data_IF_240304402851
#
_entry.id   IF_240304402851
#
_cell.length_a   1.000
_cell.length_b   1.000
_cell.length_c   1.000
_cell.angle_alpha   90.00
_cell.angle_beta   90.00
_cell.angle_gamma   90.00
#
_symmetry.space_group_name_H-M   'P 1'
#
loop_
_entity.id
_entity.type
_entity.pdbx_description
1 polymer ?
#
# COMPACT_ATOMS: atom_id res chain seq x y z
N UNK A 1 40.21 53.92 0.73
CA UNK A 1 39.11 54.16 -0.27
C UNK A 1 38.13 52.38 -0.31
N UNK A 2 37.32 52.72 0.35
CA UNK A 2 36.02 51.15 0.13
C UNK A 2 34.74 51.96 0.56
N UNK A 3 33.93 51.86 -0.75
CA UNK A 3 32.81 52.03 -1.47
C UNK A 3 31.88 51.13 -0.51
N UNK A 4 30.90 51.15 0.42
CA UNK A 4 30.16 50.03 1.24
C UNK A 4 29.24 50.32 0.20
N UNK A 5 28.93 49.37 -0.68
CA UNK A 5 27.67 49.00 -1.38
C UNK A 5 26.37 48.71 -0.25
N UNK A 6 25.65 49.78 -0.30
CA UNK A 6 24.35 49.52 0.40
C UNK A 6 22.96 48.94 -0.27
N UNK A 7 23.35 47.47 0.07
CA UNK A 7 21.76 46.62 -0.84
C UNK A 7 20.58 47.29 -0.06
N UNK A 8 19.70 47.98 -0.57
CA UNK A 8 18.83 47.95 -0.09
C UNK A 8 17.61 47.20 -0.41
N UNK A 9 17.17 46.67 0.86
CA UNK A 9 16.14 45.90 1.19
C UNK A 9 14.92 45.78 0.49
N UNK A 10 14.51 45.84 -0.83
CA UNK A 10 13.18 46.34 -1.00
C UNK A 10 12.02 45.35 -0.62
N UNK A 11 11.06 46.12 0.22
CA UNK A 11 9.91 45.08 0.86
C UNK A 11 8.55 45.41 -0.38
N UNK A 12 8.03 43.89 -0.21
CA UNK A 12 6.98 43.62 -1.32
C UNK A 12 5.44 44.92 -1.15
N UNK A 13 4.94 44.95 -1.51
CA UNK A 13 3.71 46.03 -1.36
C UNK A 13 2.69 44.88 -1.18
N UNK A 14 1.53 45.71 -0.99
CA UNK A 14 0.13 45.07 -0.78
C UNK A 14 -0.40 44.31 -1.53
N UNK A 15 -0.64 44.88 -2.70
CA UNK A 15 -1.05 44.61 -4.21
C UNK A 15 -0.25 42.87 -4.87
N UNK A 16 1.34 43.26 -4.63
CA UNK A 16 2.10 42.06 -5.05
C UNK A 16 1.68 40.82 -4.46
N UNK A 17 1.60 40.87 -3.09
CA UNK A 17 1.27 40.07 -1.87
C UNK A 17 -0.01 39.31 -2.51
N UNK A 18 -1.20 40.15 -2.55
CA UNK A 18 -2.21 39.56 -3.28
C UNK A 18 -2.37 39.16 -4.29
N UNK A 19 -1.85 39.35 -5.12
CA UNK A 19 -1.49 38.73 -6.57
C UNK A 19 -0.79 37.32 -6.39
N UNK A 20 0.43 37.27 -5.71
CA UNK A 20 0.87 35.97 -5.24
C UNK A 20 0.10 35.10 -4.89
N UNK A 21 -0.71 35.54 -3.39
CA UNK A 21 -1.79 34.58 -3.04
C UNK A 21 -2.98 34.21 -3.93
N UNK A 22 -3.51 34.86 -4.99
CA UNK A 22 -4.11 34.11 -5.84
C UNK A 22 -3.01 33.45 -6.98
N UNK A 23 -2.60 33.48 -7.15
CA UNK A 23 -1.27 32.64 -8.24
C UNK A 23 -0.94 31.22 -7.12
N UNK A 24 -0.69 31.39 -6.12
CA UNK A 24 -0.35 29.95 -5.34
C UNK A 24 -1.69 29.41 -5.21
N UNK A 25 -2.96 30.13 -4.49
CA UNK A 25 -4.43 29.91 -4.86
C UNK A 25 -4.61 28.97 -5.62
N UNK A 26 -4.68 29.50 -7.63
CA UNK A 26 -4.29 28.61 -8.73
C UNK A 26 -3.61 27.06 -8.55
N UNK A 27 -2.66 27.32 -8.22
CA UNK A 27 -1.62 26.06 -8.41
C UNK A 27 -2.13 25.22 -7.27
N UNK A 28 -2.61 25.66 -6.40
CA UNK A 28 -2.81 24.56 -5.44
C UNK A 28 -4.23 24.20 -6.19
N UNK A 29 -5.39 24.57 -6.36
CA UNK A 29 -6.55 24.17 -7.13
C UNK A 29 -6.39 22.99 -8.20
N UNK A 30 -5.34 23.77 -9.01
CA UNK A 30 -5.28 22.11 -10.32
C UNK A 30 -4.12 21.37 -9.76
N UNK A 31 -3.40 21.24 -8.79
CA UNK A 31 -2.04 20.62 -8.69
C UNK A 31 -2.69 19.51 -7.57
N UNK A 32 -3.57 19.70 -6.21
CA UNK A 32 -4.01 18.91 -5.73
C UNK A 32 -4.91 17.63 -6.47
N UNK A 33 -5.79 18.00 -7.20
CA UNK A 33 -6.69 16.88 -7.56
C UNK A 33 -5.88 15.85 -8.42
N UNK A 34 -4.62 15.81 -8.99
CA UNK A 34 -4.10 14.78 -10.09
C UNK A 34 -3.53 13.81 -8.60
N UNK A 35 -3.25 13.97 -7.46
CA UNK A 35 -2.50 13.08 -6.61
C UNK A 35 -3.20 11.66 -6.52
N UNK A 36 -5.08 11.97 -6.06
CA UNK A 36 -5.64 10.55 -5.66
C UNK A 36 -5.30 9.50 -6.62
N UNK A 37 -4.76 9.59 -8.14
CA UNK A 37 -5.12 8.52 -9.29
C UNK A 37 -3.44 7.96 -8.62
N UNK A 38 -2.11 8.76 -8.11
CA UNK A 38 -0.58 8.09 -8.04
C UNK A 38 -1.39 7.40 -6.75
N UNK A 39 -1.89 8.15 -6.02
CA UNK A 39 -1.74 6.77 -4.78
C UNK A 39 -2.56 6.17 -4.87
N UNK A 40 -3.85 5.92 -5.50
CA UNK A 40 -4.30 4.45 -5.75
C UNK A 40 -3.87 3.69 -6.52
N UNK A 41 -3.04 3.79 -7.36
CA UNK A 41 -2.31 3.21 -8.00
C UNK A 41 -0.81 2.82 -7.44
N UNK A 42 -0.32 3.18 -6.22
CA UNK A 42 0.65 2.61 -5.96
C UNK A 42 0.29 2.29 -4.77
N UNK A 43 -0.65 2.00 -4.10
CA UNK A 43 -1.65 1.30 -3.15
C UNK A 43 -1.68 -0.09 -4.05
N UNK A 44 -2.45 -0.19 -5.28
CA UNK A 44 -3.16 -1.27 -6.02
C UNK A 44 -1.15 -2.31 -6.00
N UNK A 45 -0.26 -1.31 -6.66
CA UNK A 45 0.89 -2.15 -6.95
C UNK A 45 1.48 -2.81 -5.61
N UNK A 46 1.48 -1.94 -4.65
CA UNK A 46 2.16 -2.67 -3.28
C UNK A 46 1.37 -3.62 -2.93
N UNK A 47 -0.08 -3.96 -2.67
CA UNK A 47 -0.98 -5.05 -2.51
C UNK A 47 -0.60 -6.21 -3.65
N UNK A 48 -0.39 -6.03 -5.03
CA UNK A 48 0.10 -6.74 -5.77
C UNK A 48 0.94 -7.52 -5.50
N UNK A 49 2.14 -6.88 -5.41
CA UNK A 49 3.79 -7.20 -4.65
C UNK A 49 3.98 -8.19 -3.63
N UNK A 50 2.76 -7.62 -2.87
CA UNK A 50 2.68 -8.43 -1.38
C UNK A 50 1.59 -9.56 -1.16
N UNK A 51 0.80 -9.95 -1.88
CA UNK A 51 0.22 -10.92 -2.67
C UNK A 51 1.53 -12.25 -3.52
N UNK A 52 2.12 -11.46 -4.41
CA UNK A 52 3.02 -12.17 -5.11
C UNK A 52 4.40 -12.85 -4.14
N UNK A 53 4.33 -12.04 -3.23
CA UNK A 53 5.78 -12.09 -2.34
C UNK A 53 5.27 -13.11 -0.87
N UNK A 54 3.94 -13.37 -0.63
CA UNK A 54 3.14 -14.37 0.10
C UNK A 54 3.08 -15.71 -0.82
N UNK A 55 3.10 -15.34 -2.28
CA UNK A 55 2.83 -16.89 -2.32
C UNK A 55 4.02 -17.38 -2.74
N UNK A 56 5.27 -16.23 -3.07
CA UNK A 56 6.80 -16.63 -3.24
C UNK A 56 7.11 -17.89 -1.76
N UNK A 57 6.64 -17.07 -0.52
CA UNK A 57 6.81 -17.36 0.70
C UNK A 57 6.23 -18.81 0.35
N UNK A 58 4.81 -18.62 0.78
CA UNK A 58 4.20 -20.06 0.40
C UNK A 58 4.94 -21.55 -0.06
N UNK A 59 5.37 -21.26 -1.39
CA UNK A 59 6.00 -22.22 -1.89
C UNK A 59 7.49 -22.43 -1.55
N UNK A 60 8.28 -21.71 -1.07
CA UNK A 60 9.12 -21.59 -0.71
C UNK A 60 9.26 -22.19 1.15
N UNK A 61 8.31 -21.91 1.45
CA UNK A 61 7.86 -23.59 3.34
C UNK A 61 7.38 -24.16 2.80
N UNK A 62 6.31 -24.76 1.56
CA UNK A 62 5.99 -26.16 1.06
C UNK A 62 7.23 -27.19 0.92
N UNK A 63 8.25 -26.04 0.19
CA UNK A 63 9.76 -26.62 0.10
C UNK A 63 10.16 -27.36 0.52
N UNK A 64 10.59 -26.11 1.70
CA UNK A 64 11.58 -26.33 3.32
C UNK A 64 11.18 -27.34 3.94
N UNK A 65 9.87 -27.23 4.09
CA UNK A 65 8.86 -28.33 4.95
C UNK A 65 8.67 -29.79 3.99
N UNK A 66 8.96 -30.26 3.11
CA UNK A 66 8.17 -31.11 2.29
C UNK A 66 6.66 -31.57 2.51
N UNK A 67 6.05 -30.12 2.72
CA UNK A 67 5.02 -30.57 3.33
C UNK A 67 3.46 -29.32 2.67
N UNK A 68 2.38 -29.33 2.62
CA UNK A 68 1.34 -28.34 2.03
C UNK A 68 1.48 -27.35 2.91
N UNK A 69 1.65 -26.22 2.13
CA UNK A 69 1.30 -24.79 2.85
C UNK A 69 0.62 -24.39 1.86
N UNK A 70 -0.62 -23.68 2.10
CA UNK A 70 -1.55 -22.80 1.95
C UNK A 70 -1.54 -21.43 2.09
N UNK A 71 -1.70 -20.49 1.22
CA UNK A 71 -1.82 -19.52 1.13
C UNK A 71 -3.27 -19.23 0.92
N UNK A 72 -4.10 -18.20 1.44
CA UNK A 72 -5.42 -17.73 1.72
C UNK A 72 -5.99 -16.35 2.20
N UNK A 73 -6.97 -15.76 1.44
CA UNK A 73 -7.50 -15.13 1.61
C UNK A 73 -8.31 -15.19 3.16
N UNK A 74 -7.96 -13.99 3.85
CA UNK A 74 -8.72 -14.23 5.41
C UNK A 74 -9.04 -12.47 5.98
N UNK A 75 -9.99 -12.37 6.54
CA UNK A 75 -10.62 -11.32 7.03
C UNK A 75 -10.39 -10.95 8.98
N UNK A 76 -9.94 -12.63 9.69
CA UNK A 76 -10.02 -12.45 10.94
C UNK A 76 -8.28 -12.73 11.26
N UNK A 77 -7.66 -13.00 10.69
CA UNK A 77 -6.32 -13.68 10.14
C UNK A 77 -5.48 -15.21 11.04
N UNK A 78 -6.99 -15.86 11.13
CA UNK A 78 -7.37 -16.78 11.77
C UNK A 78 -7.92 -17.99 11.27
N UNK A 79 -7.94 -17.78 10.08
CA UNK A 79 -8.54 -18.88 9.13
C UNK A 79 -8.77 -18.21 7.78
N UNK A 80 -9.25 -19.23 6.79
CA UNK A 80 -9.56 -19.15 5.66
C UNK A 80 -10.94 -18.59 5.56
N UNK A 81 -11.02 -17.55 4.37
CA UNK A 81 -12.92 -16.66 3.90
C UNK A 81 -12.72 -16.98 2.56
N UNK A 82 -14.55 -17.09 2.32
CA UNK A 82 -14.66 -17.14 0.94
C UNK A 82 -14.69 -15.77 0.31
N UNK A 83 -15.09 -15.93 -1.10
CA UNK A 83 -15.27 -14.68 -1.90
C UNK A 83 -14.25 -13.85 -2.41
N UNK A 84 -14.05 -12.88 -2.91
CA UNK A 84 -13.57 -12.22 -4.40
C UNK A 84 -12.50 -10.88 -4.00
N UNK A 85 -12.88 -10.24 -2.56
CA UNK A 85 -12.29 -9.28 -1.85
C UNK A 85 -11.57 -9.53 -0.89
N UNK A 86 -10.05 -9.35 -0.97
CA UNK A 86 -9.23 -9.62 0.21
C UNK A 86 -8.63 -8.65 0.85
N UNK A 87 -9.27 -8.89 2.25
CA UNK A 87 -8.76 -7.73 2.97
C UNK A 87 -7.56 -7.93 4.15
N UNK A 88 -7.07 -9.00 3.72
CA UNK A 88 -6.25 -10.06 4.12
C UNK A 88 -5.87 -11.05 3.84
N UNK A 89 -4.68 -11.64 4.16
CA UNK A 89 -3.99 -13.28 4.04
C UNK A 89 -3.28 -13.68 4.86
N UNK A 90 -3.38 -14.90 5.08
CA UNK A 90 -2.62 -16.01 5.95
C UNK A 90 -2.05 -17.21 4.82
N UNK A 91 -0.72 -17.50 5.61
CA UNK A 91 -0.37 -18.63 5.67
C UNK A 91 0.26 -19.41 6.70
N UNK A 92 -0.01 -20.98 6.55
CA UNK A 92 -0.18 -21.38 7.00
C UNK A 92 0.42 -22.69 6.34
N UNK A 93 0.42 -24.19 7.14
CA UNK A 93 0.97 -25.14 7.17
C UNK A 93 -0.22 -26.32 6.90
N UNK A 94 -0.71 -27.02 5.53
CA UNK A 94 -1.67 -27.68 6.06
C UNK A 94 -1.12 -29.18 6.06
N UNK A 95 -1.59 -29.76 7.64
CA UNK A 95 -1.12 -31.17 7.35
C UNK A 95 -1.94 -32.22 7.16
N UNK A 96 -2.77 -31.99 6.89
CA UNK A 96 -3.94 -33.05 6.40
C UNK A 96 -4.48 -32.50 5.05
N UNK A 97 -4.15 -31.73 4.58
CA UNK A 97 -4.50 -31.63 3.03
C UNK A 97 -5.95 -30.92 2.83
N UNK A 98 -6.34 -30.41 3.91
CA UNK A 98 -8.34 -29.87 3.47
C UNK A 98 -8.80 -28.82 3.17
N UNK A 99 -7.22 -27.82 3.30
CA UNK A 99 -6.91 -26.04 2.67
C UNK A 99 -7.70 -25.37 3.89
N UNK A 100 -7.92 -25.70 5.48
CA UNK A 100 -8.81 -24.98 6.39
C UNK A 100 -7.67 -25.09 7.57
N UNK A 101 -7.23 -23.89 8.09
CA UNK A 101 -6.82 -23.59 9.50
C UNK A 101 -7.50 -24.57 10.90
N UNK A 102 -6.42 -25.43 11.26
CA UNK A 102 -7.28 -26.65 11.91
C UNK A 102 -6.27 -26.60 13.60
N UNK A 103 -6.65 -26.88 14.49
CA UNK A 103 -5.92 -26.92 15.68
C UNK A 103 -4.90 -27.67 15.79
N UNK A 104 -3.76 -26.87 15.70
CA UNK A 104 -2.39 -27.73 15.89
C UNK A 104 -1.45 -27.07 14.95
N UNK A 105 -2.25 -26.78 13.58
CA UNK A 105 -1.61 -26.02 12.46
C UNK A 105 -0.97 -24.86 12.95
N UNK A 106 0.56 -25.02 12.30
CA UNK A 106 0.81 -23.31 11.89
C UNK A 106 0.73 -22.42 11.12
N UNK A 107 0.36 -21.09 11.74
CA UNK A 107 0.24 -20.18 10.91
C UNK A 107 1.52 -19.08 10.54
N UNK A 108 2.44 -19.09 9.54
CA UNK A 108 3.41 -18.71 9.46
C UNK A 108 3.82 -17.48 9.18
N UNK A 109 2.56 -16.96 8.50
CA UNK A 109 2.97 -15.22 8.31
C UNK A 109 1.40 -14.63 8.07
N UNK A 110 0.68 -13.85 8.29
CA UNK A 110 -0.40 -13.12 7.80
C UNK A 110 -0.09 -11.75 7.01
N UNK A 111 -0.83 -10.91 6.45
CA UNK A 111 -0.57 -9.90 5.90
C UNK A 111 -1.93 -9.27 5.75
N UNK A 112 -2.31 -7.69 6.23
CA UNK A 112 -3.57 -7.04 6.29
C UNK A 112 -3.33 -5.78 4.70
N UNK A 113 -4.49 -5.44 3.74
CA UNK A 113 -4.50 -5.48 2.76
C UNK A 113 -5.16 -3.67 2.96
N UNK A 114 -4.81 -2.86 2.86
CA UNK A 114 -5.61 -1.23 3.64
C UNK A 114 -6.59 -0.86 2.76
N UNK A 115 -6.33 -1.28 1.22
CA UNK A 115 -7.71 -0.84 0.58
C UNK A 115 -8.21 -2.59 -0.35
N UNK A 116 -8.69 -3.58 0.20
CA UNK A 116 -9.49 -4.85 -0.02
C UNK A 116 -8.92 -5.01 -1.85
N UNK A 117 -7.89 -5.93 -2.21
CA UNK A 117 -7.75 -5.93 -3.48
C UNK A 117 -9.26 -6.88 -4.01
N UNK A 118 -9.97 -6.83 -5.12
CA UNK A 118 -10.84 -7.68 -5.50
C UNK A 118 -10.19 -8.57 -6.85
N UNK A 119 -9.57 -9.50 -6.80
CA UNK A 119 -9.51 -10.61 -7.45
C UNK A 119 -10.33 -10.96 -8.72
N UNK A 120 -10.57 -10.22 -9.99
CA UNK A 120 -11.53 -10.81 -11.12
C UNK A 120 -10.97 -11.73 -12.17
N UNK A 121 -11.05 -13.15 -11.86
CA UNK A 121 -10.90 -13.64 -13.29
C UNK A 121 -11.74 -12.80 -14.59
N UNK A 122 -10.72 -12.97 -15.99
CA UNK A 122 -11.30 -12.54 -17.00
C UNK A 122 -12.10 -13.50 -17.93
#
# INVERSE_FOLDING_TARGET
>A
MQARVSGVARGFTLIELMIGLVVLAVVIAIGLPGMQGLINSGRLSAAANELSAALQLTRVEALRRNRSVVLCRSETLAGCAAGDTWPGWLVFVDVNNNGVVDTGEEIIKTGTIAAPLVLRAS
#
